data_IF_424768382980
#
_entry.id   IF_424768382980
#
_cell.length_a   1.000
_cell.length_b   1.000
_cell.length_c   1.000
_cell.angle_alpha   90.00
_cell.angle_beta   90.00
_cell.angle_gamma   90.00
#
_symmetry.space_group_name_H-M   'P 1'
#
loop_
_entity.id
_entity.type
_entity.pdbx_description
1 polymer ?
#
# COMPACT_ATOMS: atom_id res chain seq x y z
N UNK A 1 -7.49 11.36 2.67
CA UNK A 1 -6.79 11.26 1.94
C UNK A 1 -6.64 9.77 2.00
N UNK A 2 -6.95 8.32 1.33
CA UNK A 2 -6.40 6.90 1.56
C UNK A 2 -5.13 6.67 0.45
N UNK A 3 -4.21 6.13 1.24
CA UNK A 3 -3.40 5.52 0.28
C UNK A 3 -3.19 3.90 1.01
N UNK A 4 -2.90 3.24 0.33
CA UNK A 4 -2.47 1.35 0.36
C UNK A 4 -1.23 1.19 0.34
N UNK A 5 -0.91 0.14 0.90
CA UNK A 5 0.29 -0.57 0.76
C UNK A 5 -0.19 -2.01 0.52
N UNK A 6 0.48 -2.89 -0.10
CA UNK A 6 0.31 -4.19 -0.43
C UNK A 6 2.07 -4.90 -0.51
N UNK A 7 2.66 -5.46 0.07
CA UNK A 7 3.19 -6.73 0.26
C UNK A 7 2.56 -7.79 -1.05
N UNK A 8 2.18 -7.82 -2.23
CA UNK A 8 1.38 -8.80 -2.88
C UNK A 8 1.93 -10.07 -3.43
N UNK A 9 2.93 -10.78 -2.88
CA UNK A 9 4.23 -11.54 -3.31
C UNK A 9 3.99 -12.35 -4.49
N UNK A 10 3.53 -11.61 -5.59
CA UNK A 10 3.11 -11.63 -7.02
C UNK A 10 1.75 -11.44 -7.74
N UNK A 11 2.11 -10.43 -8.59
CA UNK A 11 0.78 -10.25 -8.94
C UNK A 11 0.24 -11.10 -10.31
N UNK A 12 1.12 -12.20 -10.40
CA UNK A 12 1.26 -13.21 -11.58
C UNK A 12 -0.06 -13.80 -11.71
N UNK A 13 -0.56 -13.65 -10.47
CA UNK A 13 -1.88 -14.97 -10.43
C UNK A 13 -3.36 -14.02 -10.43
N UNK A 14 -4.35 -14.84 -11.40
CA UNK A 14 -5.90 -14.26 -11.21
C UNK A 14 -6.21 -13.44 -9.70
N UNK A 15 -6.08 -14.70 -8.85
CA UNK A 15 -6.82 -14.50 -6.88
C UNK A 15 -5.89 -13.00 -7.21
N UNK A 16 -4.65 -12.93 -6.74
CA UNK A 16 -4.34 -11.73 -6.39
C UNK A 16 -4.46 -10.24 -7.34
N UNK A 17 -4.98 -10.89 -8.54
CA UNK A 17 -5.02 -9.33 -9.39
C UNK A 17 -6.91 -9.37 -9.00
N UNK A 18 -7.24 -10.07 -8.91
CA UNK A 18 -8.65 -9.67 -8.34
C UNK A 18 -9.08 -8.83 -7.09
N UNK A 19 -7.78 -9.47 -6.09
CA UNK A 19 -8.52 -9.28 -4.86
C UNK A 19 -7.45 -7.23 -5.47
N UNK A 20 -6.45 -7.28 -5.58
CA UNK A 20 -6.29 -5.72 -5.74
C UNK A 20 -7.53 -5.07 -6.59
N UNK A 21 -7.95 -5.84 -7.45
CA UNK A 21 -9.14 -5.49 -7.85
C UNK A 21 -10.13 -4.33 -6.91
N UNK A 22 -10.07 -5.91 -5.51
CA UNK A 22 -11.39 -5.14 -4.90
C UNK A 22 -10.87 -4.26 -4.02
N UNK A 23 -9.96 -4.16 -3.93
CA UNK A 23 -9.12 -3.20 -2.81
C UNK A 23 -9.29 -1.88 -3.16
N UNK A 24 -8.91 -2.12 -4.77
CA UNK A 24 -9.06 -0.01 -5.51
C UNK A 24 -10.73 0.19 -5.27
N UNK A 25 -11.48 -0.75 -5.39
CA UNK A 25 -13.16 -0.67 -6.04
C UNK A 25 -13.71 -0.19 -4.22
N UNK A 26 -13.26 -1.07 -3.04
CA UNK A 26 -13.53 -0.56 -1.70
C UNK A 26 -13.99 0.41 -0.99
N UNK A 27 -11.86 0.88 -1.34
CA UNK A 27 -11.42 2.22 -0.68
C UNK A 27 -11.18 3.59 -1.52
N UNK A 28 -11.08 3.16 -2.68
CA UNK A 28 -10.91 4.53 -3.77
C UNK A 28 -9.81 5.17 -3.29
N UNK A 29 -8.62 4.90 -3.06
CA UNK A 29 -7.34 4.85 -2.59
C UNK A 29 -6.84 6.25 -3.65
N UNK A 30 -6.05 7.27 -3.48
CA UNK A 30 -5.41 8.07 -3.94
C UNK A 30 -3.92 7.73 -4.30
N UNK A 31 -3.08 6.90 -3.83
CA UNK A 31 -2.18 6.40 -3.72
C UNK A 31 -2.16 5.08 -3.33
N UNK A 32 -1.54 4.14 -4.09
CA UNK A 32 -1.60 2.67 -3.78
C UNK A 32 0.65 2.10 -4.28
N UNK A 33 0.71 1.53 -3.30
CA UNK A 33 2.33 1.34 -3.25
C UNK A 33 1.92 -0.40 -3.47
N UNK A 34 2.77 -1.30 -4.00
CA UNK A 34 2.97 -2.94 -4.32
C UNK A 34 4.08 -3.07 -4.35
N UNK A 35 4.27 -4.36 -3.18
CA UNK A 35 5.63 -4.59 -3.09
C UNK A 35 5.61 -6.30 -3.67
N UNK A 36 7.22 -6.38 -3.47
CA UNK A 36 7.05 -8.26 -4.18
C UNK A 36 5.87 -8.81 -5.68
N UNK A 37 5.78 -7.40 -6.17
CA UNK A 37 5.13 -7.65 -7.27
C UNK A 37 4.95 -8.94 -8.41
N UNK A 38 6.93 -9.42 -8.06
CA UNK A 38 7.49 -10.18 -9.33
C UNK A 38 6.94 -10.16 -10.73
N UNK A 39 6.88 -8.79 -11.37
CA UNK A 39 6.49 -9.03 -12.16
C UNK A 39 6.72 -7.96 -13.38
N UNK A 40 7.42 -8.11 -14.58
CA UNK A 40 7.50 -7.44 -15.60
C UNK A 40 6.67 -6.06 -16.10
N UNK A 41 7.48 -5.26 -16.35
CA UNK A 41 6.60 -4.09 -17.00
C UNK A 41 5.00 -3.88 -17.93
N UNK A 42 4.69 -5.14 -19.01
CA UNK A 42 3.47 -5.28 -19.28
C UNK A 42 2.19 -5.78 -18.87
N UNK A 43 2.67 -6.17 -17.47
CA UNK A 43 1.61 -7.11 -16.61
C UNK A 43 1.16 -5.60 -15.73
N UNK A 44 2.02 -4.79 -15.26
CA UNK A 44 1.82 -3.46 -14.32
C UNK A 44 1.16 -2.59 -15.32
N UNK A 45 1.16 -2.61 -16.82
CA UNK A 45 0.81 -1.44 -17.71
C UNK A 45 -0.80 -1.98 -17.79
N UNK A 46 -0.63 -3.41 -17.69
CA UNK A 46 -2.23 -3.96 -17.74
C UNK A 46 -3.03 -3.23 -16.55
N UNK A 47 -2.17 -3.57 -15.52
CA UNK A 47 -2.95 -3.46 -14.61
C UNK A 47 -3.14 -1.53 -14.13
N UNK A 48 -2.95 -0.70 -14.89
CA UNK A 48 -2.52 0.48 -15.04
C UNK A 48 -3.80 0.99 -16.20
N UNK A 49 -3.75 0.73 -17.13
CA UNK A 49 -5.30 0.68 -18.02
C UNK A 49 -6.63 -0.10 -17.30
N UNK A 50 -6.37 -1.09 -17.10
CA UNK A 50 -8.00 -1.38 -15.97
C UNK A 50 -7.94 -0.41 -15.32
N UNK A 51 -7.28 -0.41 -14.12
CA UNK A 51 -7.53 0.59 -13.24
C UNK A 51 -7.91 2.01 -13.18
N UNK A 52 -7.71 2.86 -14.47
CA UNK A 52 -7.68 3.76 -14.46
C UNK A 52 -6.11 4.85 -13.70
N UNK A 53 -5.67 4.29 -13.28
CA UNK A 53 -4.49 4.82 -12.17
C UNK A 53 -3.17 5.27 -13.02
N UNK A 54 -2.37 6.17 -12.75
CA UNK A 54 -1.10 6.22 -13.38
C UNK A 54 0.00 5.68 -12.47
N UNK A 55 1.11 5.58 -13.04
CA UNK A 55 2.41 4.85 -12.34
C UNK A 55 3.24 4.85 -12.51
N UNK A 56 4.63 4.48 -11.58
CA UNK A 56 5.71 4.58 -11.82
C UNK A 56 6.05 2.84 -11.42
N UNK A 57 6.80 1.99 -11.40
CA UNK A 57 7.05 0.81 -11.24
C UNK A 57 8.82 0.62 -11.27
N UNK A 58 9.19 -0.80 -10.31
CA UNK A 58 10.61 -1.05 -10.84
C UNK A 58 10.84 -2.44 -10.92
N UNK A 59 11.10 -2.93 -12.29
CA UNK A 59 10.88 -4.44 -12.68
C UNK A 59 11.16 -5.24 -10.98
N UNK A 60 10.79 -6.78 -11.52
CA UNK A 60 11.20 -7.88 -10.64
C UNK A 60 12.52 -8.39 -11.42
N UNK A 61 13.79 -8.81 -10.65
CA UNK A 61 14.89 -9.19 -10.64
C UNK A 61 14.77 -11.04 -10.75
N UNK A 62 14.78 -11.27 -11.90
CA UNK A 62 14.54 -12.80 -11.79
C UNK A 62 13.16 -13.39 -11.40
N UNK A 63 12.68 -13.74 -10.04
CA UNK A 63 12.02 -14.37 -9.44
C UNK A 63 11.25 -13.07 -7.98
N UNK A 64 12.60 -12.56 -7.81
CA UNK A 64 12.26 -11.04 -6.73
C UNK A 64 12.18 -10.22 -6.97
N UNK A 65 11.46 -9.61 -5.80
CA UNK A 65 10.91 -8.51 -5.78
C UNK A 65 10.04 -7.64 -7.06
N UNK A 66 10.50 -6.29 -7.61
CA UNK A 66 9.48 -5.50 -8.32
C UNK A 66 8.70 -4.75 -7.57
N UNK A 67 8.64 -3.13 -7.49
CA UNK A 67 7.80 -2.37 -6.81
C UNK A 67 7.09 -2.01 -8.13
N UNK A 68 5.89 -1.41 -7.78
CA UNK A 68 4.80 -0.33 -8.20
C UNK A 68 4.07 0.47 -7.47
N UNK A 69 4.15 1.59 -7.86
CA UNK A 69 3.35 2.87 -7.30
C UNK A 69 2.88 3.51 -7.91
N UNK A 70 1.14 3.38 -7.87
CA UNK A 70 0.38 4.15 -8.70
C UNK A 70 -0.65 4.74 -8.29
N UNK A 71 -1.05 5.85 -8.56
CA UNK A 71 -1.80 6.97 -8.53
C UNK A 71 -2.92 7.44 -9.16
N UNK A 72 -4.06 8.07 -8.89
CA UNK A 72 -5.09 8.41 -9.44
C UNK A 72 -4.93 10.06 -9.99
N UNK A 73 -6.07 10.74 -10.73
CA UNK A 73 -5.58 11.86 -11.01
C UNK A 73 -5.87 13.19 -9.98
N UNK A 74 -6.24 12.93 -8.90
CA UNK A 74 -6.48 13.92 -7.78
C UNK A 74 -4.72 13.97 -7.18
N UNK A 75 -4.09 13.18 -7.61
CA UNK A 75 -2.68 13.10 -7.02
C UNK A 75 -1.63 13.52 -8.32
N UNK A 76 -0.79 14.84 -7.93
CA UNK A 76 0.28 14.88 -8.57
C UNK A 76 1.99 14.51 -8.23
N UNK A 77 2.23 13.58 -8.53
CA UNK A 77 3.30 12.87 -8.14
C UNK A 77 4.81 13.18 -8.69
N UNK A 78 5.64 13.42 -7.52
CA UNK A 78 6.98 14.04 -8.44
C UNK A 78 8.24 12.79 -8.25
N UNK A 79 8.61 11.72 -8.63
CA UNK A 79 9.99 10.88 -8.43
C UNK A 79 10.96 11.80 -7.90
N UNK A 80 11.68 11.55 -6.98
CA UNK A 80 12.94 12.14 -6.25
C UNK A 80 14.20 10.65 -6.67
N UNK A 81 13.75 9.84 -6.23
CA UNK A 81 14.79 8.66 -6.16
C UNK A 81 13.70 7.06 -6.64
N UNK A 82 14.81 6.59 -7.26
CA UNK A 82 14.11 5.08 -7.17
C UNK A 82 15.69 3.80 -7.47
N UNK A 83 15.39 2.70 -6.91
CA UNK A 83 16.07 1.54 -7.11
C UNK A 83 15.52 0.19 -6.80
N UNK A 84 16.04 -0.56 -6.71
CA UNK A 84 16.37 -1.86 -7.08
C UNK A 84 15.28 -2.51 -5.83
N UNK A 85 15.18 -1.76 -4.94
CA UNK A 85 14.15 -1.79 -2.89
C UNK A 85 13.68 -0.57 -3.02
N UNK A 86 13.29 0.01 -3.76
CA UNK A 86 12.20 1.67 -3.41
C UNK A 86 11.93 1.95 -4.92
N UNK A 87 11.28 3.26 -3.94
CA UNK A 87 10.68 4.39 -4.55
C UNK A 87 10.33 5.30 -3.55
N UNK A 88 11.16 6.96 -3.89
CA UNK A 88 10.94 7.70 -3.29
C UNK A 88 10.28 9.03 -3.79
N UNK A 89 9.21 9.53 -3.62
CA UNK A 89 7.96 10.47 -4.09
C UNK A 89 7.73 11.60 -3.19
N UNK A 90 7.68 12.94 -3.65
CA UNK A 90 6.89 13.59 -3.58
C UNK A 90 5.78 13.71 -3.92
N UNK A 91 4.30 13.81 -3.42
CA UNK A 91 3.21 13.47 -3.61
C UNK A 91 2.15 14.39 -3.58
N UNK A 92 1.38 15.51 -3.78
CA UNK A 92 0.29 16.66 -3.98
C UNK A 92 -0.51 16.23 -4.32
N UNK A 93 -1.81 16.61 -3.34
CA UNK A 93 -3.16 16.30 -3.45
C UNK A 93 -3.44 17.70 -4.37
N UNK A 94 -4.15 17.27 -5.33
CA UNK A 94 -4.85 18.42 -6.21
C UNK A 94 -6.23 19.14 -5.40
N UNK A 95 -6.35 20.35 -5.25
CA UNK A 95 -7.18 21.21 -5.44
C UNK A 95 -7.27 21.65 -3.34
N UNK A 96 -5.92 20.99 -3.10
CA UNK A 96 -5.66 21.37 -1.79
C UNK A 96 -4.43 22.44 -1.38
N UNK A 97 -5.21 23.64 -1.90
CA UNK A 97 -4.50 24.83 -2.49
C UNK A 97 -4.07 26.32 -1.09
N UNK A 98 -3.63 25.68 -0.20
CA UNK A 98 -3.28 26.45 1.09
C UNK A 98 -2.08 26.66 0.51
N UNK A 99 -1.47 28.02 0.58
CA UNK A 99 0.43 27.92 0.54
C UNK A 99 1.20 27.89 1.55
N UNK A 100 1.74 26.47 1.42
CA UNK A 100 2.43 25.45 2.09
C UNK A 100 1.78 24.40 1.84
N UNK A 101 1.05 24.21 1.49
CA UNK A 101 0.10 22.25 1.12
C UNK A 101 0.98 21.17 0.49
N UNK A 102 2.43 22.03 -0.24
CA UNK A 102 3.46 21.22 -0.65
C UNK A 102 3.19 19.90 0.41
N UNK A 103 2.91 18.68 0.03
CA UNK A 103 3.13 17.23 0.93
C UNK A 103 4.95 17.21 0.40
N UNK A 104 5.79 17.99 1.20
CA UNK A 104 7.23 17.98 0.90
C UNK A 104 7.50 17.10 1.73
N UNK A 105 7.70 15.90 1.19
CA UNK A 105 8.64 14.61 1.68
C UNK A 105 8.47 14.08 3.03
N UNK A 106 7.96 13.35 4.02
CA UNK A 106 9.09 12.22 3.98
C UNK A 106 8.55 10.85 4.08
N UNK A 107 8.75 10.12 3.44
CA UNK A 107 8.78 8.60 3.74
C UNK A 107 6.86 7.72 3.97
N UNK A 108 6.58 8.08 2.90
CA UNK A 108 5.61 7.22 2.56
C UNK A 108 6.89 5.77 1.95
N UNK A 109 7.68 5.39 2.55
CA UNK A 109 8.53 4.33 2.16
C UNK A 109 7.70 3.17 2.80
N UNK A 110 7.31 2.87 1.68
CA UNK A 110 6.18 1.74 1.57
C UNK A 110 7.47 0.96 1.38
N UNK A 111 8.87 -0.22 1.72
CA UNK A 111 9.06 -0.75 1.88
C UNK A 111 8.75 -2.10 2.75
N UNK A 112 8.35 -2.56 2.00
CA UNK A 112 8.13 -4.31 2.75
C UNK A 112 9.30 -5.00 2.88
N UNK A 113 10.19 -5.41 3.61
CA UNK A 113 11.43 -5.91 4.14
C UNK A 113 12.66 -4.97 4.08
N UNK A 114 13.33 -5.02 5.62
CA UNK A 114 14.32 -5.19 6.10
C UNK A 114 14.97 -5.14 7.41
N UNK A 115 15.19 -5.90 8.13
CA UNK A 115 15.93 -5.32 9.77
C UNK A 115 16.58 -4.86 9.91
N UNK A 116 17.53 -5.00 8.63
CA UNK A 116 18.50 -3.58 8.61
C UNK A 116 18.00 -1.98 8.70
N UNK A 117 17.07 -1.65 7.97
CA UNK A 117 16.64 -0.61 8.15
C UNK A 117 16.49 0.30 8.92
N UNK A 118 15.72 -0.65 10.07
CA UNK A 118 15.88 0.06 11.87
C UNK A 118 17.02 1.59 11.79
N UNK A 119 18.02 1.25 11.61
CA UNK A 119 18.96 1.74 12.01
C UNK A 119 19.22 2.93 10.64
N UNK A 120 18.72 2.89 9.85
CA UNK A 120 18.35 3.95 8.89
C UNK A 120 17.18 5.19 9.37
N UNK A 121 16.24 4.47 10.00
CA UNK A 121 14.43 4.74 10.40
C UNK A 121 15.67 5.64 11.92
N UNK A 122 16.43 5.32 12.57
CA UNK A 122 16.96 5.93 13.80
C UNK A 122 18.01 7.32 13.95
N UNK A 123 18.42 7.68 12.47
CA UNK A 123 18.93 8.25 11.98
C UNK A 123 18.10 9.50 10.90
N UNK A 124 16.87 9.17 10.77
CA UNK A 124 16.10 10.21 10.15
C UNK A 124 14.44 10.68 11.07
N UNK A 125 14.62 9.97 12.20
CA UNK A 125 13.81 10.49 12.74
C UNK A 125 12.19 10.38 12.58
N UNK A 126 12.13 9.08 11.90
CA UNK A 126 10.95 8.53 11.39
C UNK A 126 10.65 7.70 12.72
N UNK A 127 9.49 7.82 13.16
CA UNK A 127 8.43 6.82 13.85
C UNK A 127 7.73 6.04 13.43
N UNK A 128 7.33 5.18 14.32
CA UNK A 128 6.15 3.67 13.81
C UNK A 128 4.47 4.59 13.74
N UNK A 129 3.51 4.76 13.07
CA UNK A 129 2.66 5.61 13.54
C UNK A 129 1.89 4.76 14.04
N UNK A 130 1.88 3.67 14.72
CA UNK A 130 1.02 2.19 15.07
C UNK A 130 -0.13 2.08 14.02
N UNK A 131 -0.88 1.10 14.87
CA UNK A 131 -2.02 0.55 13.49
C UNK A 131 -3.34 0.43 14.60
N UNK A 132 -4.28 -0.09 13.61
CA UNK A 132 -5.64 -0.49 14.65
C UNK A 132 -5.83 -2.23 13.42
N UNK A 133 -6.77 -3.11 14.25
CA UNK A 133 -6.87 -4.27 13.95
C UNK A 133 -6.19 -5.43 14.39
N UNK A 134 -5.48 -6.35 13.40
CA UNK A 134 -4.79 -7.39 13.52
C UNK A 134 -3.77 -6.95 14.02
N UNK A 135 -2.54 -7.38 15.25
CA UNK A 135 -1.52 -6.88 15.90
C UNK A 135 -0.28 -7.69 14.45
N UNK A 136 -0.33 -8.67 13.30
CA UNK A 136 0.15 -8.83 12.69
C UNK A 136 -0.36 -8.76 11.20
N UNK A 137 0.88 -8.60 10.31
CA UNK A 137 0.56 -8.08 8.85
C UNK A 137 1.07 -9.66 8.09
N UNK A 138 1.52 -10.37 8.62
CA UNK A 138 2.16 -12.06 8.24
C UNK A 138 1.81 -12.88 9.00
N UNK A 139 1.99 -14.23 7.92
CA UNK A 139 1.66 -15.50 8.55
C UNK A 139 2.59 -16.39 7.39
N UNK A 140 3.07 -17.80 7.84
CA UNK A 140 3.92 -18.68 7.51
C UNK A 140 2.93 -19.54 6.59
N UNK A 141 1.45 -19.71 7.12
CA UNK A 141 0.40 -20.37 5.83
C UNK A 141 1.06 -22.00 6.40
N UNK A 142 1.64 -22.01 7.58
CA UNK A 142 1.28 -23.28 7.94
C UNK A 142 0.60 -23.81 8.77
N UNK A 143 -0.46 -24.61 8.94
CA UNK A 143 -1.58 -25.41 10.01
C UNK A 143 -1.22 -25.13 11.51
N UNK A 144 -1.43 -25.41 12.40
CA UNK A 144 -1.44 -25.00 13.34
C UNK A 144 -1.24 -26.87 14.08
N UNK A 145 -0.47 -26.82 14.94
CA UNK A 145 0.25 -25.91 15.88
C UNK A 145 1.72 -24.88 15.48
N UNK A 146 2.14 -25.50 14.11
CA UNK A 146 2.88 -24.31 13.26
C UNK A 146 2.82 -23.38 12.72
N UNK A 147 1.67 -22.34 12.73
CA UNK A 147 1.03 -21.35 12.63
C UNK A 147 2.06 -20.28 13.68
N UNK A 148 2.68 -19.27 12.49
CA UNK A 148 4.01 -18.28 13.18
C UNK A 148 3.24 -16.64 12.83
N UNK A 149 2.67 -16.00 12.84
CA UNK A 149 2.31 -14.46 12.59
C UNK A 149 3.69 -13.46 13.09
N UNK A 150 3.60 -12.44 11.79
CA UNK A 150 4.96 -11.65 12.36
C UNK A 150 3.81 -10.01 11.65
N UNK A 151 4.71 -9.02 12.31
CA UNK A 151 3.95 -8.00 11.88
C UNK A 151 5.52 -7.13 10.88
N UNK A 152 5.87 -7.60 9.67
CA UNK A 152 6.31 -7.67 8.78
C UNK A 152 6.31 -6.04 8.10
N UNK A 153 5.06 -5.39 7.86
CA UNK A 153 4.61 -3.95 7.18
C UNK A 153 4.36 -2.67 8.41
N UNK A 154 5.23 -1.47 7.78
CA UNK A 154 4.84 -0.62 8.90
C UNK A 154 4.58 0.83 7.85
N UNK A 155 3.71 1.64 8.17
CA UNK A 155 3.76 2.70 8.41
C UNK A 155 4.50 3.90 9.09
N UNK A 156 6.19 4.57 9.07
CA UNK A 156 6.78 5.45 9.85
C UNK A 156 6.21 6.84 9.18
N UNK A 157 6.44 7.65 10.10
CA UNK A 157 6.66 9.49 9.82
C UNK A 157 7.47 9.93 10.92
N UNK A 158 8.02 11.36 10.52
CA UNK A 158 8.44 12.13 11.42
C UNK A 158 7.95 12.81 11.74
N UNK A 159 7.92 13.78 13.58
CA UNK A 159 7.41 14.75 14.03
C UNK A 159 6.51 15.70 13.14
N UNK A 160 7.26 16.29 11.99
CA UNK A 160 6.72 17.21 11.03
C UNK A 160 5.48 16.71 10.16
N UNK A 161 5.45 15.59 9.71
CA UNK A 161 4.39 14.81 9.35
C UNK A 161 2.97 14.63 10.27
N UNK A 162 3.61 13.87 11.43
CA UNK A 162 2.59 13.61 12.48
C UNK A 162 1.66 14.72 12.95
N UNK A 163 2.45 16.19 13.13
CA UNK A 163 1.88 17.17 13.17
C UNK A 163 0.74 17.89 11.85
N UNK A 164 1.06 17.28 10.88
CA UNK A 164 0.37 18.20 9.74
C UNK A 164 -0.90 16.72 8.85
N UNK A 165 -0.67 15.67 9.99
CA UNK A 165 -1.84 14.42 9.66
C UNK A 165 -1.88 14.15 11.32
N UNK A 166 -2.52 14.92 12.22
CA UNK A 166 -2.38 13.93 13.55
C UNK A 166 -4.06 13.28 13.57
N UNK A 167 -4.61 12.93 12.43
CA UNK A 167 -5.75 12.04 12.28
C UNK A 167 -5.12 10.75 11.95
N UNK A 168 -3.66 10.54 11.18
CA UNK A 168 -3.65 9.95 10.21
C UNK A 168 -3.80 8.13 10.87
N UNK A 169 -4.50 7.61 10.62
CA UNK A 169 -5.10 5.87 11.14
C UNK A 169 -4.34 4.98 10.01
N UNK A 170 -3.39 4.16 10.48
CA UNK A 170 -2.84 2.94 9.64
C UNK A 170 -3.43 1.55 9.92
N UNK A 171 -4.39 1.24 8.98
CA UNK A 171 -5.18 -0.17 9.64
C UNK A 171 -4.63 -1.25 9.01
N UNK A 172 -4.97 -2.47 9.35
CA UNK A 172 -4.60 -3.62 8.86
C UNK A 172 -5.64 -4.10 7.78
N UNK A 173 -5.70 -4.75 6.84
CA UNK A 173 -6.89 -5.03 5.95
C UNK A 173 -6.06 -6.16 5.56
N UNK A 174 -6.78 -7.45 6.07
CA UNK A 174 -6.99 -9.14 5.85
C UNK A 174 -6.83 -8.87 4.19
N UNK A 175 -6.03 -9.81 4.00
CA UNK A 175 -6.18 -10.53 2.42
C UNK A 175 -5.81 -11.69 2.48
N UNK A 176 -6.75 -12.74 2.15
CA UNK A 176 -6.87 -13.83 1.48
C UNK A 176 -5.98 -14.48 0.65
N UNK A 177 -5.79 -14.14 -0.43
CA UNK A 177 -4.52 -13.83 -1.14
C UNK A 177 -3.55 -14.35 -0.98
N UNK A 178 -2.70 -13.28 0.03
CA UNK A 178 -1.24 -13.57 0.20
C UNK A 178 -0.85 -13.99 1.41
N UNK A 179 0.02 -14.46 1.95
CA UNK A 179 0.65 -14.55 3.28
C UNK A 179 1.05 -12.90 3.91
N UNK A 180 0.66 -12.06 3.36
CA UNK A 180 0.59 -10.47 3.56
C UNK A 180 -0.54 -9.56 3.43
N UNK A 181 -1.05 -9.01 4.81
CA UNK A 181 -2.37 -8.33 5.25
C UNK A 181 -1.79 -6.56 4.18
N UNK A 182 -3.10 -6.10 3.66
CA UNK A 182 -2.05 -4.64 2.97
C UNK A 182 -2.59 -3.20 4.69
N UNK A 183 -1.79 -2.61 4.37
CA UNK A 183 -1.93 -1.83 4.97
C UNK A 183 -3.11 -0.40 4.67
N UNK A 184 -3.89 0.14 5.38
CA UNK A 184 -4.39 1.41 4.67
C UNK A 184 -3.97 2.60 5.57
N UNK A 185 -4.08 3.68 5.17
CA UNK A 185 -3.41 4.52 6.00
C UNK A 185 -4.28 5.56 5.44
N UNK A 186 -5.40 6.31 6.05
CA UNK A 186 -6.00 7.59 5.91
C UNK A 186 -5.45 8.60 6.69
N UNK A 187 -4.92 9.86 5.63
CA UNK A 187 -4.47 10.92 6.46
C UNK A 187 -5.66 11.85 7.33
N UNK A 188 -6.78 11.51 7.00
CA UNK A 188 -7.96 12.49 7.26
C UNK A 188 -9.12 11.54 8.62
N UNK A 189 -8.91 10.15 8.43
CA UNK A 189 -9.67 9.46 9.40
C UNK A 189 -11.27 9.42 8.66
N UNK A 190 -11.63 9.65 7.38
CA UNK A 190 -12.67 9.96 6.70
C UNK A 190 -13.88 8.71 7.57
N UNK A 191 -14.86 9.56 7.87
CA UNK A 191 -16.09 8.26 8.60
C UNK A 191 -16.71 7.47 7.36
N UNK A 192 -16.45 6.28 7.72
CA UNK A 192 -17.06 5.19 5.97
C UNK A 192 -18.03 5.67 5.82
N UNK A 193 -18.51 5.62 4.41
CA UNK A 193 -19.54 5.52 4.25
C UNK A 193 -20.30 4.20 3.95
N UNK A 194 -21.43 4.38 4.37
CA UNK A 194 -22.10 2.99 4.59
C UNK A 194 -21.77 1.97 2.70
N UNK A 195 -21.30 0.97 2.97
CA UNK A 195 -21.01 -0.03 1.51
C UNK A 195 -22.36 -0.10 0.76
N UNK A 196 -22.50 0.17 -0.25
CA UNK A 196 -23.49 -0.82 -0.79
C UNK A 196 -23.38 -1.90 -0.87
N UNK A 197 -24.86 -2.12 -0.32
CA UNK A 197 -25.19 -3.51 -0.19
C UNK A 197 -24.68 -4.56 -1.63
N UNK A 198 -23.95 -5.40 -1.59
CA UNK A 198 -23.62 -6.00 -2.52
C UNK A 198 -24.82 -7.36 -3.03
N UNK A 199 -25.20 -7.03 -4.05
CA UNK A 199 -26.37 -8.42 -4.36
C UNK A 199 -25.57 -9.15 -3.99
N UNK A 200 -25.91 -10.48 -3.36
CA UNK A 200 -25.85 -11.95 -3.39
C UNK A 200 -25.62 -12.30 -4.44
N UNK A 201 -24.53 -13.19 -4.96
CA UNK A 201 -24.48 -13.96 -5.56
C UNK A 201 -24.55 -15.24 -5.71
N UNK A 202 -26.18 -15.67 -6.41
CA UNK A 202 -26.88 -16.87 -5.85
C UNK A 202 -26.71 -17.86 -7.30
N UNK A 203 -26.20 -19.00 -7.00
CA UNK A 203 -26.17 -19.99 -7.99
C UNK A 203 -27.75 -20.46 -7.80
N UNK A 204 -28.32 -20.88 -8.44
CA UNK A 204 -29.30 -22.51 -8.69
C UNK A 204 -28.87 -23.59 -8.95
N UNK A 205 -28.93 -24.13 -7.73
CA UNK A 205 -28.17 -26.15 -8.03
C UNK A 205 -28.95 -26.53 -8.82
N UNK A 206 -28.67 -27.27 -9.99
CA UNK A 206 -29.16 -28.27 -10.61
C UNK A 206 -29.69 -29.42 -10.29
#
# INVERSE_FOLDING_TARGET
>A
MILISWNCQGLGTPCTVHTLGELLRSHHPSLVFLAETKCKKGRIDGIKRRSGLFGCYVESQGRSGGLALLWDKSTTVQLQTFGPHHINVMCIRKGSLKRGDSLVSTALLIRTIIRRFKEALTSTDLHDLGHEGSPFTWCNQYPEPDTIYERLDSACADPSWRARFPNAVVRHIPVTSSDHDALLIDLVNTPRLPRPKRRPFRFEAM
#
